data_IF_343358532885
#
_entry.id   IF_343358532885
#
_cell.length_a   1.000
_cell.length_b   1.000
_cell.length_c   1.000
_cell.angle_alpha   90.00
_cell.angle_beta   90.00
_cell.angle_gamma   90.00
#
_symmetry.space_group_name_H-M   'P 1'
#
loop_
_entity.id
_entity.type
_entity.pdbx_description
1 polymer ?
#
# COMPACT_ATOMS: atom_id res chain seq x y z
N UNK A 1 -5.52 -10.43 -15.68
CA UNK A 1 -5.15 -9.23 -14.20
C UNK A 1 -5.71 -7.85 -14.78
N UNK A 2 -6.58 -7.24 -14.10
CA UNK A 2 -6.67 -6.08 -14.29
C UNK A 2 -6.09 -4.66 -14.03
N UNK A 3 -5.65 -4.25 -14.98
CA UNK A 3 -4.50 -3.16 -14.75
C UNK A 3 -4.53 -1.61 -14.90
N UNK A 4 -4.87 -0.67 -14.21
CA UNK A 4 -4.82 0.77 -14.72
C UNK A 4 -3.25 1.18 -15.04
N UNK A 5 -2.44 0.48 -14.90
CA UNK A 5 -1.16 1.36 -15.18
C UNK A 5 0.22 0.29 -14.96
N UNK A 6 0.98 0.73 -16.20
CA UNK A 6 2.39 0.29 -15.65
C UNK A 6 3.29 1.41 -16.29
N UNK A 7 4.13 1.71 -15.36
CA UNK A 7 4.98 3.01 -15.32
C UNK A 7 6.57 3.07 -14.45
N UNK A 8 7.23 3.57 -14.69
CA UNK A 8 8.79 3.22 -14.38
C UNK A 8 9.09 4.62 -13.38
N UNK A 9 8.92 4.91 -11.98
CA UNK A 9 9.18 6.03 -11.45
C UNK A 9 10.19 5.90 -10.06
N UNK A 10 10.14 6.49 -9.04
CA UNK A 10 11.20 6.22 -7.58
C UNK A 10 9.76 5.74 -6.52
N UNK A 11 10.41 5.13 -6.00
CA UNK A 11 9.51 4.67 -4.91
C UNK A 11 9.35 5.62 -3.55
N UNK A 12 8.39 6.22 -3.51
CA UNK A 12 8.36 7.68 -2.39
C UNK A 12 8.16 7.24 -1.29
N UNK A 13 7.32 5.88 -0.91
CA UNK A 13 7.23 5.44 0.52
C UNK A 13 7.62 4.22 1.25
N UNK A 14 7.60 4.20 2.29
CA UNK A 14 8.35 2.90 2.82
C UNK A 14 10.30 2.84 3.28
N UNK A 15 10.32 1.40 3.34
CA UNK A 15 11.94 1.38 3.82
C UNK A 15 12.57 2.03 2.60
N UNK A 16 12.02 1.25 1.55
CA UNK A 16 12.48 1.28 0.03
C UNK A 16 12.70 2.58 -0.51
N UNK A 17 12.13 3.68 -0.17
CA UNK A 17 11.83 4.80 -0.51
C UNK A 17 13.29 5.71 -0.79
N UNK A 18 13.14 5.83 -2.13
CA UNK A 18 14.48 6.66 -3.15
C UNK A 18 14.65 5.07 -4.22
N UNK A 19 14.34 4.39 -4.12
CA UNK A 19 14.25 3.17 -5.27
C UNK A 19 13.58 3.59 -6.13
N UNK A 20 14.51 3.64 -7.45
CA UNK A 20 13.47 2.73 -9.05
C UNK A 20 12.89 2.46 -9.04
N UNK A 21 12.06 2.18 -9.35
CA UNK A 21 11.27 1.10 -9.58
C UNK A 21 10.06 1.16 -10.69
N UNK A 22 9.59 -0.18 -10.92
CA UNK A 22 8.19 -0.05 -12.22
C UNK A 22 7.34 -0.74 -11.12
N UNK A 23 6.16 0.39 -11.50
CA UNK A 23 4.91 0.44 -10.89
C UNK A 23 3.81 -0.71 -11.78
N UNK A 24 3.43 -1.83 -11.03
CA UNK A 24 2.78 -2.53 -11.84
C UNK A 24 0.99 -2.24 -11.00
N UNK A 25 0.16 -1.02 -11.26
CA UNK A 25 -0.99 -0.69 -10.69
C UNK A 25 -1.96 -1.65 -10.93
N UNK A 26 -2.68 -2.52 -10.52
CA UNK A 26 -3.85 -3.32 -10.79
C UNK A 26 -4.97 -2.33 -10.13
N UNK A 27 -6.30 -3.04 -11.30
CA UNK A 27 -7.77 -1.90 -11.00
C UNK A 27 -8.77 -2.99 -10.00
N UNK A 28 -9.05 -2.20 -9.29
CA UNK A 28 -10.35 -2.87 -8.37
C UNK A 28 -9.75 -2.81 -6.64
N UNK A 29 -10.99 -2.14 -6.28
CA UNK A 29 -10.49 -2.82 -4.39
C UNK A 29 -11.43 -3.15 -3.39
N UNK A 30 -11.42 -3.59 -2.37
CA UNK A 30 -12.80 -4.33 -1.51
C UNK A 30 -13.10 -3.54 -0.64
N UNK A 31 -12.22 -1.82 -0.55
CA UNK A 31 -12.14 -1.00 0.47
C UNK A 31 -12.63 0.36 0.65
N UNK A 32 -12.81 0.86 -0.79
CA UNK A 32 -12.94 1.90 -1.27
C UNK A 32 -12.92 3.47 0.01
N UNK A 33 -11.38 3.63 0.48
CA UNK A 33 -11.29 4.29 1.42
C UNK A 33 -11.78 5.62 1.43
N UNK A 34 -12.11 6.82 2.15
CA UNK A 34 -12.65 7.88 1.34
C UNK A 34 -11.75 9.05 1.06
N UNK A 35 -10.57 8.60 1.86
CA UNK A 35 -8.94 9.76 1.31
C UNK A 35 -8.20 8.95 0.25
N UNK A 36 -8.49 7.57 -0.39
CA UNK A 36 -8.06 7.11 -1.63
C UNK A 36 -7.35 8.00 -2.71
N UNK A 37 -6.16 8.31 -3.14
CA UNK A 37 -5.49 9.06 -3.77
C UNK A 37 -5.37 8.78 -5.35
N UNK A 38 -6.11 7.53 -5.48
CA UNK A 38 -5.61 6.64 -6.63
C UNK A 38 -7.64 6.19 -6.63
N UNK A 39 -8.12 7.23 -7.01
CA UNK A 39 -9.87 6.61 -7.13
C UNK A 39 -10.43 6.18 -8.70
N UNK A 40 -9.12 5.96 -9.68
CA UNK A 40 -8.93 5.31 -10.87
C UNK A 40 -8.85 3.89 -11.14
N UNK A 41 -8.89 3.74 -9.56
CA UNK A 41 -8.25 2.23 -9.13
C UNK A 41 -9.53 1.66 -8.11
N UNK A 42 -9.76 2.45 -7.20
CA UNK A 42 -10.85 1.71 -6.52
C UNK A 42 -12.49 2.28 -6.88
N UNK A 43 -12.78 3.62 -6.37
CA UNK A 43 -13.98 4.53 -6.64
C UNK A 43 -14.62 3.88 -8.39
N UNK A 44 -13.63 4.65 -9.10
CA UNK A 44 -14.07 4.25 -10.47
C UNK A 44 -12.99 3.30 -11.30
N UNK A 45 -13.06 2.05 -11.12
CA UNK A 45 -11.79 1.49 -12.10
C UNK A 45 -11.33 1.59 -13.19
N UNK A 46 -10.98 2.09 -13.96
CA UNK A 46 -10.53 2.12 -15.04
C UNK A 46 -9.22 1.12 -15.59
N UNK A 47 -8.72 0.68 -16.95
CA UNK A 47 -7.71 -0.22 -17.12
C UNK A 47 -8.76 -1.34 -17.94
N UNK A 48 -7.01 -2.25 -18.27
CA UNK A 48 -7.62 -3.46 -19.10
C UNK A 48 -7.31 -4.42 -18.71
N UNK A 49 -8.21 -5.80 -18.90
CA UNK A 49 -7.70 -6.82 -18.88
C UNK A 49 -6.52 -7.60 -19.57
N UNK A 50 -5.43 -7.95 -18.62
CA UNK A 50 -4.16 -8.09 -19.18
C UNK A 50 -3.41 -9.32 -18.94
N UNK A 51 -3.26 -10.18 -19.83
CA UNK A 51 -2.27 -11.64 -19.62
C UNK A 51 -0.96 -11.37 -18.80
N UNK A 52 -0.71 -12.34 -18.30
CA UNK A 52 0.30 -12.17 -17.16
C UNK A 52 1.71 -11.96 -18.03
N UNK A 53 2.20 -12.67 -18.70
CA UNK A 53 2.84 -12.56 -19.84
C UNK A 53 3.24 -11.64 -20.58
N UNK A 54 1.86 -10.24 -21.17
CA UNK A 54 1.82 -9.21 -21.37
C UNK A 54 2.48 -8.30 -20.80
N UNK A 55 1.89 -7.97 -18.94
CA UNK A 55 2.29 -7.50 -18.19
C UNK A 55 4.02 -7.74 -17.58
N UNK A 56 4.26 -8.87 -17.54
CA UNK A 56 5.48 -9.19 -18.00
C UNK A 56 6.72 -8.29 -19.51
N UNK A 57 6.56 -8.65 -20.05
CA UNK A 57 6.79 -8.01 -20.98
C UNK A 57 6.77 -6.40 -21.07
N UNK A 58 5.62 -6.05 -20.94
CA UNK A 58 5.80 -4.30 -20.58
C UNK A 58 6.23 -4.08 -19.20
N UNK A 59 7.09 -4.73 -18.24
CA UNK A 59 7.85 -4.39 -17.37
C UNK A 59 9.44 -4.24 -17.51
N UNK A 60 9.46 -5.79 -18.38
CA UNK A 60 11.04 -5.97 -19.26
C UNK A 60 11.27 -5.01 -19.91
N UNK A 61 10.61 -4.13 -20.68
CA UNK A 61 10.47 -3.38 -21.20
C UNK A 61 11.63 -1.60 -20.54
N UNK A 62 11.58 -1.61 -19.52
CA UNK A 62 11.95 -0.59 -18.96
C UNK A 62 13.38 -0.87 -18.37
N UNK A 63 14.11 -0.61 -17.98
CA UNK A 63 15.66 -1.00 -17.71
C UNK A 63 15.53 -0.39 -16.16
N UNK A 64 15.44 -1.37 -15.70
CA UNK A 64 14.83 -1.14 -13.75
C UNK A 64 15.30 -2.68 -13.29
N UNK A 65 15.37 -2.81 -11.71
CA UNK A 65 15.51 -4.02 -10.99
C UNK A 65 14.40 -4.70 -10.27
N UNK A 66 13.53 -3.01 -10.20
CA UNK A 66 12.94 -3.46 -8.54
C UNK A 66 11.43 -3.37 -9.26
N UNK A 67 10.57 -4.33 -8.77
CA UNK A 67 8.89 -4.10 -8.98
C UNK A 67 8.32 -3.74 -7.90
N UNK A 68 7.27 -2.75 -7.90
CA UNK A 68 6.14 -2.65 -7.02
C UNK A 68 4.63 -2.82 -7.56
N UNK A 69 3.81 -4.11 -6.96
CA UNK A 69 3.02 -4.40 -7.52
C UNK A 69 2.08 -3.90 -6.23
N UNK A 70 1.28 -2.88 -7.13
CA UNK A 70 0.24 -2.09 -6.01
C UNK A 70 -1.17 -2.24 -6.82
N UNK A 71 -2.02 -0.83 -6.51
CA UNK A 71 -3.11 -0.86 -7.19
C UNK A 71 -4.04 -0.74 -6.53
N UNK A 72 -5.99 -0.42 -6.54
CA UNK A 72 -6.47 -1.38 -6.03
C UNK A 72 -6.49 -2.20 -5.74
N UNK A 73 -6.46 -2.77 -4.22
CA UNK A 73 -5.94 -4.16 -3.77
C UNK A 73 -5.24 -5.30 -4.61
N UNK A 74 -3.89 -5.20 -4.85
CA UNK A 74 -3.42 -6.36 -6.07
C UNK A 74 -3.65 -7.83 -5.56
N UNK A 75 -3.99 -8.02 -3.98
CA UNK A 75 -4.30 -9.73 -3.76
C UNK A 75 -5.67 -10.14 -4.38
N UNK A 76 -6.54 -9.11 -4.76
CA UNK A 76 -7.49 -9.96 -5.45
C UNK A 76 -7.34 -10.46 -6.94
N UNK A 77 -6.17 -10.23 -7.45
CA UNK A 77 -6.09 -11.39 -8.61
C UNK A 77 -5.37 -12.26 -8.05
N UNK A 78 -5.76 -13.59 -8.22
CA UNK A 78 -4.83 -14.65 -8.38
C UNK A 78 -4.13 -14.74 -9.61
N UNK A 79 -3.76 -13.97 -10.45
CA UNK A 79 -2.86 -13.56 -11.49
C UNK A 79 -1.42 -13.31 -11.00
N UNK A 80 -1.76 -12.58 -9.75
CA UNK A 80 -0.38 -12.30 -8.87
C UNK A 80 0.42 -13.37 -8.71
N UNK A 81 0.20 -14.37 -8.51
CA UNK A 81 0.98 -15.67 -8.10
C UNK A 81 1.95 -15.53 -9.41
N UNK A 82 1.10 -16.05 -10.61
CA UNK A 82 2.28 -16.63 -11.85
C UNK A 82 3.04 -15.19 -11.82
N UNK A 83 2.42 -14.11 -12.08
CA UNK A 83 3.12 -12.81 -12.31
C UNK A 83 4.59 -12.61 -10.85
N UNK A 84 3.93 -12.74 -10.13
CA UNK A 84 5.30 -12.95 -8.93
C UNK A 84 6.22 -14.10 -9.06
N UNK A 85 6.09 -15.25 -9.76
CA UNK A 85 6.87 -16.02 -9.86
C UNK A 85 7.70 -15.50 -11.26
N UNK A 86 6.80 -15.11 -12.30
CA UNK A 86 7.82 -14.54 -13.70
C UNK A 86 8.77 -13.54 -13.49
N UNK A 87 8.42 -12.39 -12.83
CA UNK A 87 9.15 -11.39 -12.24
C UNK A 87 10.45 -12.02 -11.32
N UNK A 88 10.15 -13.08 -10.60
CA UNK A 88 11.43 -13.84 -9.90
C UNK A 88 12.25 -14.52 -10.78
N UNK A 89 11.92 -14.84 -11.39
CA UNK A 89 12.72 -15.87 -12.36
C UNK A 89 13.21 -14.67 -13.47
N UNK A 90 12.80 -13.99 -13.69
CA UNK A 90 13.52 -12.18 -14.29
C UNK A 90 14.93 -12.23 -14.01
N UNK A 91 15.08 -11.90 -12.07
CA UNK A 91 15.61 -11.41 -11.69
C UNK A 91 15.44 -9.88 -10.68
N UNK A 92 13.96 -9.61 -10.55
CA UNK A 92 13.60 -8.53 -10.15
C UNK A 92 13.23 -8.67 -8.65
N UNK A 93 13.34 -7.57 -7.74
CA UNK A 93 13.29 -7.52 -6.42
C UNK A 93 11.78 -7.59 -6.66
N UNK A 94 10.78 -7.65 -5.64
CA UNK A 94 9.49 -7.65 -5.70
C UNK A 94 9.09 -7.05 -4.82
N UNK A 95 8.47 -6.17 -4.42
CA UNK A 95 7.65 -5.67 -3.52
C UNK A 95 6.60 -5.58 -3.83
N UNK A 96 5.21 -6.02 -2.84
CA UNK A 96 4.01 -6.02 -2.83
C UNK A 96 3.44 -5.00 -1.71
N UNK A 97 2.61 -4.20 -2.15
CA UNK A 97 1.62 -2.95 -1.65
C UNK A 97 0.03 -3.68 -1.13
N UNK A 98 -0.02 -3.68 -0.08
CA UNK A 98 -1.79 -4.73 0.31
C UNK A 98 -2.39 -3.88 1.63
N UNK A 99 -3.30 -3.62 1.33
CA UNK A 99 -4.02 -3.77 2.45
C UNK A 99 -4.26 -4.20 3.64
N UNK A 100 -3.71 -6.07 3.77
CA UNK A 100 -3.61 -7.11 4.36
C UNK A 100 -4.65 -7.64 4.98
N UNK A 101 -5.93 -7.38 4.05
CA UNK A 101 -7.46 -8.18 4.08
C UNK A 101 -7.41 -9.35 3.20
N UNK A 102 -6.52 -10.37 2.43
CA UNK A 102 -6.74 -10.82 1.36
C UNK A 102 -5.46 -11.62 1.53
N UNK A 103 -5.24 -12.80 1.09
CA UNK A 103 -4.04 -13.70 1.56
C UNK A 103 -4.01 -14.80 0.32
N UNK A 104 -2.74 -14.42 -0.58
CA UNK A 104 -2.79 -15.26 -1.82
C UNK A 104 -1.11 -16.04 -1.03
N UNK A 105 -0.65 -17.37 -1.77
CA UNK A 105 0.82 -17.70 -1.72
C UNK A 105 1.82 -17.28 -2.71
N UNK A 106 1.96 -15.79 -2.65
CA UNK A 106 2.94 -15.15 -3.83
C UNK A 106 4.18 -14.99 -3.12
N UNK A 107 4.95 -14.70 -3.93
CA UNK A 107 6.43 -14.54 -3.70
C UNK A 107 7.20 -13.28 -3.66
N UNK A 108 7.63 -12.73 -3.28
CA UNK A 108 7.91 -11.36 -2.98
C UNK A 108 9.02 -11.38 -2.27
N UNK A 109 9.79 -9.87 -2.21
CA UNK A 109 11.13 -10.12 -1.57
C UNK A 109 10.31 -8.62 0.14
N UNK A 110 9.84 -7.87 -0.41
CA UNK A 110 9.37 -7.17 0.75
C UNK A 110 8.04 -7.28 1.20
N UNK A 111 6.64 -7.38 1.48
CA UNK A 111 5.32 -7.59 1.78
C UNK A 111 5.24 -6.10 2.68
N UNK A 112 4.80 -4.85 1.97
CA UNK A 112 4.31 -3.62 2.53
C UNK A 112 2.89 -4.02 2.77
N UNK A 113 2.70 -4.37 4.08
CA UNK A 113 1.20 -4.04 4.75
C UNK A 113 0.59 -2.94 5.01
N UNK A 114 -0.46 -2.03 4.81
CA UNK A 114 -1.09 -0.95 4.81
C UNK A 114 -2.52 -1.04 5.06
N UNK A 115 -2.30 -1.74 6.67
CA UNK A 115 -3.67 -2.02 7.39
C UNK A 115 -4.76 -0.66 7.45
N UNK A 116 -5.99 -0.24 7.16
CA UNK A 116 -6.83 0.73 7.05
C UNK A 116 -7.74 0.52 8.43
N UNK A 117 -7.54 2.14 8.78
CA UNK A 117 -8.15 2.29 10.35
C UNK A 117 -9.37 2.77 10.35
N UNK A 118 -10.24 3.21 10.74
CA UNK A 118 -11.69 3.72 10.96
C UNK A 118 -11.21 5.21 10.54
N UNK A 119 -10.39 5.68 10.25
CA UNK A 119 -9.87 7.11 10.01
C UNK A 119 -10.10 7.25 7.99
N UNK A 120 -10.11 5.75 7.66
CA UNK A 120 -10.26 5.50 6.11
C UNK A 120 -11.67 5.24 5.55
N UNK A 121 -12.89 5.25 6.59
CA UNK A 121 -14.11 4.55 6.09
C UNK A 121 -14.86 5.67 5.63
N UNK A 122 -15.22 5.55 4.13
CA UNK A 122 -16.45 6.04 3.60
C UNK A 122 -17.47 6.69 4.33
N UNK A 123 -17.87 8.23 4.93
CA UNK A 123 -18.92 8.99 5.26
C UNK A 123 -20.69 7.43 5.12
N UNK A 124 -21.31 7.59 5.69
CA UNK A 124 -22.43 6.98 5.47
C UNK A 124 -23.46 7.66 4.53
N UNK A 125 -23.49 9.28 4.97
CA UNK A 125 -24.12 10.36 3.94
C UNK A 125 -23.23 9.91 2.23
N UNK A 126 -22.40 9.42 2.25
CA UNK A 126 -21.49 8.71 0.97
C UNK A 126 -22.03 7.79 0.25
N UNK A 127 -21.67 7.29 1.02
CA UNK A 127 -22.22 5.95 0.71
C UNK A 127 -22.61 4.22 2.07
N UNK A 128 -23.87 4.50 2.33
CA UNK A 128 -23.79 3.24 3.24
C UNK A 128 -23.39 2.51 2.91
N UNK A 129 -22.85 2.16 2.04
CA UNK A 129 -22.83 0.15 1.95
C UNK A 129 -21.42 0.16 2.08
N UNK A 130 -21.04 0.87 1.09
CA UNK A 130 -19.29 0.68 1.40
C UNK A 130 -18.67 1.39 2.81
N UNK A 131 -19.21 1.96 3.48
CA UNK A 131 -19.00 2.39 5.07
C UNK A 131 -19.42 1.22 6.06
N UNK A 132 -20.19 0.16 5.52
CA UNK A 132 -20.63 -0.66 6.62
C UNK A 132 -19.55 -2.11 6.07
N UNK A 133 -19.22 -2.41 4.75
CA UNK A 133 -18.40 -3.13 3.71
C UNK A 133 -16.82 -2.73 4.31
N UNK A 134 -16.71 -1.59 4.44
CA UNK A 134 -15.29 -1.16 4.89
C UNK A 134 -14.90 -1.85 6.37
N UNK A 135 -15.74 -0.90 7.25
CA UNK A 135 -15.63 -1.28 8.64
C UNK A 135 -15.52 -3.03 8.49
N UNK A 136 -16.49 -3.66 8.25
CA UNK A 136 -16.07 -5.23 8.45
C UNK A 136 -15.19 -6.13 7.82
N UNK A 137 -14.41 -5.14 6.62
CA UNK A 137 -13.81 -6.07 5.51
C UNK A 137 -11.68 -5.45 6.34
N UNK A 138 -12.39 -4.41 6.97
CA UNK A 138 -10.37 -3.77 7.63
C UNK A 138 -9.74 -4.46 8.13
N UNK A 139 -10.02 -4.83 8.91
CA UNK A 139 -9.44 -5.33 9.72
C UNK A 139 -9.80 -7.25 10.11
N UNK A 140 -8.43 -7.88 9.20
CA UNK A 140 -8.12 -9.13 9.45
C UNK A 140 -6.81 -9.68 10.15
N UNK A 141 -6.70 -10.05 11.37
CA UNK A 141 -5.63 -10.01 11.59
C UNK A 141 -5.08 -11.08 11.44
N UNK A 142 -5.80 -12.64 11.17
CA UNK A 142 -5.14 -13.73 10.58
C UNK A 142 -4.47 -13.74 9.46
N UNK A 143 -5.30 -12.81 8.86
CA UNK A 143 -4.61 -12.88 6.88
C UNK A 143 -2.52 -11.95 7.31
N UNK A 144 -3.04 -10.84 8.01
CA UNK A 144 -2.10 -10.05 8.68
C UNK A 144 -0.70 -10.76 9.20
N UNK A 145 -1.43 -11.41 10.53
CA UNK A 145 -0.26 -12.64 11.02
C UNK A 145 0.49 -13.64 9.72
N UNK A 146 -0.72 -13.68 9.16
CA UNK A 146 0.22 -14.96 7.99
C UNK A 146 1.12 -14.46 6.91
N UNK A 147 1.04 -13.05 6.41
CA UNK A 147 1.96 -12.28 5.27
C UNK A 147 3.64 -11.88 6.66
N UNK A 148 3.17 -11.75 7.71
CA UNK A 148 4.34 -11.44 8.57
C UNK A 148 5.20 -12.33 8.83
N UNK A 149 4.64 -13.76 8.89
CA UNK A 149 5.15 -14.81 9.36
C UNK A 149 5.90 -15.57 7.74
N UNK A 150 5.13 -15.12 6.47
CA UNK A 150 5.84 -15.99 5.55
C UNK A 150 6.55 -14.92 4.99
N UNK A 151 6.87 -13.86 5.20
CA UNK A 151 7.67 -12.54 4.56
C UNK A 151 8.42 -11.70 5.26
N UNK A 152 9.12 -10.89 4.19
CA UNK A 152 10.11 -10.26 5.24
C UNK A 152 8.68 -8.41 4.87
N UNK A 153 8.61 -8.05 5.71
CA UNK A 153 7.54 -7.06 5.49
C UNK A 153 7.90 -5.89 6.75
N UNK A 154 6.88 -4.57 5.86
CA UNK A 154 7.00 -3.45 7.01
C UNK A 154 5.11 -3.42 6.81
N UNK A 155 4.85 -2.55 8.17
CA UNK A 155 3.64 -2.43 8.26
C UNK A 155 2.94 -0.75 8.28
N UNK A 156 2.83 -0.17 7.43
CA UNK A 156 3.08 1.50 7.26
C UNK A 156 0.86 1.78 7.22
N UNK A 157 0.61 2.57 8.04
CA UNK A 157 -0.23 3.30 8.98
C UNK A 157 -0.31 4.82 8.49
N UNK A 158 -1.45 4.92 7.41
CA UNK A 158 -1.56 6.01 7.25
C UNK A 158 -2.39 7.16 8.19
N UNK A 159 -1.99 7.95 8.42
CA UNK A 159 -1.76 9.36 9.61
C UNK A 159 -2.88 10.32 9.08
N UNK A 160 -4.23 10.72 9.63
CA UNK A 160 -5.02 12.00 9.42
C UNK A 160 -4.66 12.88 10.96
N UNK A 161 -4.96 12.09 12.10
CA UNK A 161 -4.90 12.73 13.19
C UNK A 161 -4.60 11.68 14.30
N UNK A 162 -3.48 12.84 15.63
CA UNK A 162 -3.33 12.31 17.12
C UNK A 162 -4.23 10.94 17.36
N UNK A 163 -5.64 11.01 17.16
CA UNK A 163 -6.24 9.87 17.41
C UNK A 163 -6.21 8.50 16.95
N UNK A 164 -5.72 8.72 15.70
CA UNK A 164 -5.08 7.12 14.93
C UNK A 164 -4.24 7.00 15.62
N UNK A 165 -3.36 6.91 16.54
CA UNK A 165 -2.49 6.22 17.05
C UNK A 165 -2.89 5.48 18.30
N UNK A 166 -3.57 5.87 18.61
CA UNK A 166 -4.39 5.06 19.99
C UNK A 166 -4.91 4.13 18.91
N UNK A 167 -5.65 4.04 18.05
CA UNK A 167 -5.88 2.92 17.03
C UNK A 167 -4.80 1.73 16.66
N UNK A 168 -3.73 2.52 16.06
CA UNK A 168 -2.73 1.72 15.87
C UNK A 168 -1.83 0.92 17.94
N UNK A 169 -2.24 1.52 18.55
CA UNK A 169 -1.87 1.11 19.73
C UNK A 169 -2.32 -0.17 20.00
N UNK A 170 -3.86 -0.03 19.90
CA UNK A 170 -5.00 -1.64 19.64
C UNK A 170 -4.36 -2.26 19.38
N UNK A 171 -4.22 -2.32 17.64
CA UNK A 171 -3.84 -2.76 16.46
C UNK A 171 -2.83 -3.57 16.87
N UNK A 172 -1.59 -3.01 17.09
CA UNK A 172 -0.12 -4.07 17.85
C UNK A 172 -0.43 -4.09 18.57
N UNK A 173 -1.29 -4.03 19.77
CA UNK A 173 -1.49 -5.20 21.13
C UNK A 173 -2.26 -6.46 20.86
N UNK A 174 -2.95 -6.16 19.90
CA UNK A 174 -3.79 -7.76 19.34
C UNK A 174 -2.44 -9.04 18.60
N UNK A 175 -1.68 -8.28 17.90
CA UNK A 175 -0.55 -8.71 17.52
C UNK A 175 1.14 -8.37 18.10
N UNK A 176 1.06 -8.64 18.99
CA UNK A 176 2.12 -8.42 19.94
C UNK A 176 3.71 -9.01 19.14
N UNK A 177 3.94 -10.09 18.32
CA UNK A 177 4.79 -10.21 17.39
C UNK A 177 5.59 -9.47 16.40
N UNK A 178 4.30 -8.06 15.99
CA UNK A 178 4.68 -7.24 15.02
C UNK A 178 6.28 -6.43 16.20
N UNK A 179 7.23 -6.47 15.45
CA UNK A 179 8.14 -5.72 15.90
C UNK A 179 8.04 -3.76 15.35
N UNK A 180 8.21 -3.10 16.64
CA UNK A 180 8.10 -1.74 16.65
C UNK A 180 8.58 -1.19 15.38
N UNK A 181 10.40 -1.38 15.14
CA UNK A 181 10.87 -1.01 14.03
C UNK A 181 10.31 -1.43 12.92
N UNK A 182 9.38 -2.24 12.35
CA UNK A 182 8.95 -2.42 11.42
C UNK A 182 7.72 -1.33 10.88
N UNK A 183 6.89 -0.81 12.16
CA UNK A 183 6.00 -0.47 11.92
C UNK A 183 6.14 1.27 11.08
N UNK A 184 5.70 1.70 10.48
CA UNK A 184 6.01 2.93 9.70
C UNK A 184 4.59 3.91 9.96
N UNK A 185 5.03 5.27 10.07
CA UNK A 185 3.71 6.03 10.61
C UNK A 185 3.71 6.89 9.25
N UNK A 186 2.84 7.02 8.57
CA UNK A 186 2.97 7.99 7.66
C UNK A 186 1.56 8.97 6.77
N UNK A 187 2.06 10.41 7.29
CA UNK A 187 1.05 11.71 6.96
C UNK A 187 0.24 11.14 5.99
N UNK A 188 -1.20 11.51 6.47
CA UNK A 188 -2.43 11.56 5.18
C UNK A 188 -1.84 12.69 4.50
N UNK A 189 -2.34 12.98 3.21
CA UNK A 189 -2.22 14.31 2.36
C UNK A 189 -1.64 13.71 0.84
N UNK A 190 -2.40 14.79 0.35
CA UNK A 190 -1.75 14.95 -1.20
C UNK A 190 -0.85 15.94 -1.87
N UNK A 191 -1.01 17.15 -0.82
CA UNK A 191 0.26 18.23 -0.89
C UNK A 191 1.45 18.22 0.17
N UNK A 192 2.17 18.79 -0.55
CA UNK A 192 3.60 19.03 0.60
C UNK A 192 3.41 19.68 1.73
N UNK A 193 2.39 20.55 1.89
CA UNK A 193 2.62 21.77 2.91
C UNK A 193 1.48 20.85 4.02
N UNK A 194 0.52 20.18 3.60
CA UNK A 194 -0.35 19.72 4.27
C UNK A 194 0.36 18.44 5.06
N UNK A 195 1.34 17.57 3.98
CA UNK A 195 2.12 16.26 4.58
C UNK A 195 3.48 16.92 5.53
N UNK A 196 3.79 18.16 5.37
CA UNK A 196 4.59 19.26 6.14
C UNK A 196 3.96 19.21 7.71
N UNK A 197 3.08 19.78 7.39
CA UNK A 197 2.04 20.23 8.70
C UNK A 197 2.18 19.37 9.97
N UNK A 198 1.51 17.84 9.27
CA UNK A 198 1.18 16.62 9.98
C UNK A 198 2.87 15.95 10.31
N UNK A 199 3.79 15.90 9.63
CA UNK A 199 4.78 15.69 9.98
C UNK A 199 5.70 16.42 11.43
N UNK A 200 5.12 17.62 11.58
CA UNK A 200 5.67 18.85 12.44
C UNK A 200 5.28 17.58 13.84
N UNK A 201 4.40 16.88 13.84
CA UNK A 201 3.95 16.53 15.24
C UNK A 201 3.89 14.78 15.06
N UNK A 202 3.96 14.40 13.76
CA UNK A 202 4.20 12.80 13.81
C UNK A 202 5.49 12.50 13.79
N UNK A 203 6.51 12.81 13.24
CA UNK A 203 7.94 12.99 13.62
C UNK A 203 8.18 13.02 14.73
N UNK A 204 8.25 13.41 15.87
CA UNK A 204 8.23 13.17 17.34
C UNK A 204 8.01 12.54 17.64
N UNK A 205 6.58 12.01 17.47
CA UNK A 205 5.62 10.90 18.15
C UNK A 205 6.47 9.41 17.71
N UNK A 206 6.59 9.08 15.92
CA UNK A 206 7.54 7.93 16.00
C UNK A 206 8.61 7.80 16.67
N UNK A 207 9.44 8.75 16.57
CA UNK A 207 10.79 8.89 17.80
C UNK A 207 10.60 8.52 18.86
N UNK A 208 9.18 9.21 19.67
CA UNK A 208 8.97 9.04 21.18
C UNK A 208 8.94 6.99 21.48
N UNK A 209 7.88 6.57 20.33
CA UNK A 209 7.26 5.24 20.30
C UNK A 209 7.87 4.04 19.38
N UNK A 210 8.89 4.46 18.98
CA UNK A 210 9.86 3.52 18.40
C UNK A 210 9.60 3.05 16.92
N UNK A 211 8.65 3.97 16.47
CA UNK A 211 8.13 3.58 15.08
C UNK A 211 8.65 4.82 14.31
N UNK A 212 9.09 4.21 12.50
CA UNK A 212 9.60 4.73 11.62
C UNK A 212 8.85 5.65 11.48
N UNK A 213 9.11 6.94 10.80
CA UNK A 213 8.72 7.87 9.72
C UNK A 213 8.45 7.84 8.39
N UNK A 214 7.30 7.32 8.05
CA UNK A 214 7.35 7.50 6.16
C UNK A 214 6.77 8.45 5.40
N UNK A 215 8.28 9.59 4.78
CA UNK A 215 7.20 10.31 4.41
C UNK A 215 6.70 9.84 2.60
N UNK A 216 6.38 10.65 2.09
CA UNK A 216 5.20 10.66 0.68
C UNK A 216 6.32 11.51 -0.25
N UNK A 217 7.72 10.50 -0.41
CA UNK A 217 8.54 11.64 -0.86
C UNK A 217 8.35 12.33 -2.91
N UNK A 218 7.67 10.83 -3.20
CA UNK A 218 6.64 11.25 -4.45
C UNK A 218 6.08 12.58 -4.31
N UNK A 219 5.55 12.86 -3.81
CA UNK A 219 4.54 14.27 -3.51
C UNK A 219 5.40 15.44 -3.62
N UNK A 220 6.31 15.51 -2.75
CA UNK A 220 7.16 16.65 -2.62
C UNK A 220 8.08 16.46 -4.10
N UNK A 221 8.26 15.47 -4.81
CA UNK A 221 8.89 15.46 -5.95
C UNK A 221 8.47 15.83 -7.29
N UNK A 222 7.09 15.22 -7.15
CA UNK A 222 6.47 15.31 -8.29
C UNK A 222 4.71 16.35 -7.94
N UNK A 223 4.53 16.22 -7.10
CA UNK A 223 3.24 16.77 -6.54
C UNK A 223 1.65 15.72 -6.59
N UNK A 224 0.87 15.35 -6.73
CA UNK A 224 -0.22 14.45 -7.00
C UNK A 224 -0.71 14.55 -8.53
N UNK A 225 0.86 13.61 -9.14
CA UNK A 225 0.88 13.85 -10.53
C UNK A 225 0.52 11.92 -10.82
N UNK A 226 -0.10 11.39 -11.88
CA UNK A 226 -0.18 9.93 -12.14
C UNK A 226 0.66 9.93 -12.16
N UNK A 227 1.17 8.43 -12.62
CA UNK A 227 2.25 8.25 -13.77
C UNK A 227 3.51 8.21 -13.09
N UNK A 228 3.85 9.21 -11.93
CA UNK A 228 4.91 9.37 -11.29
C UNK A 228 5.28 9.16 -9.97
#
# INVERSE_FOLDING_TARGET
MRIAEIYRSIQGEGCLTGTESVFVRASGCNLRCWFCDTPFTSWNPEGDDLEVEDILRQVDAFDCSHVVVTGGEPMLFAELIPLCCGLRERGFHITIETAGTLYLPVECDLMSISPKLSNSTPSVERDTIWSERHERSRHVPDVVRRLIAEHHYQLKFVIDQPSDCEEISRYLGEMSEIARDRVLLMPQGTDADHLAEVGQWLEPYCLEHQYQFCPRRHIELFGLVRGT
#
